data_IF_031347621675
#
_entry.id   IF_031347621675
#
_cell.length_a   1.000
_cell.length_b   1.000
_cell.length_c   1.000
_cell.angle_alpha   90.00
_cell.angle_beta   90.00
_cell.angle_gamma   90.00
#
_symmetry.space_group_name_H-M   'P 1'
#
loop_
_entity.id
_entity.type
_entity.pdbx_description
1 polymer ?
#
# COMPACT_ATOMS: atom_id res chain seq x y z
N UNK A 1 8.73 -38.49 -16.84
CA UNK A 1 7.87 -37.87 -16.75
C UNK A 1 8.62 -36.65 -16.50
N UNK A 2 8.77 -35.60 -17.07
CA UNK A 2 9.26 -34.40 -16.57
C UNK A 2 8.67 -33.27 -15.52
N UNK A 3 9.50 -33.08 -14.31
CA UNK A 3 9.17 -32.75 -13.34
C UNK A 3 9.10 -31.47 -13.62
N UNK A 4 7.83 -30.61 -13.78
CA UNK A 4 7.95 -28.94 -14.25
C UNK A 4 8.72 -28.48 -12.88
N UNK A 5 8.42 -28.57 -11.60
CA UNK A 5 8.93 -27.91 -10.58
C UNK A 5 10.56 -28.06 -10.21
N UNK A 6 11.18 -28.63 -11.10
CA UNK A 6 12.25 -28.90 -11.30
C UNK A 6 13.09 -28.35 -12.21
N UNK A 7 12.58 -27.70 -13.27
CA UNK A 7 12.79 -26.94 -14.56
C UNK A 7 13.36 -25.83 -13.89
N UNK A 8 14.28 -25.35 -14.53
CA UNK A 8 14.81 -23.57 -14.10
C UNK A 8 13.51 -22.67 -14.53
N UNK A 9 12.99 -22.88 -15.44
CA UNK A 9 11.67 -21.53 -16.23
C UNK A 9 10.59 -22.26 -14.50
N UNK A 10 10.52 -23.12 -14.10
CA UNK A 10 9.50 -22.96 -13.57
C UNK A 10 10.53 -22.04 -11.98
N UNK A 11 11.10 -22.33 -11.53
CA UNK A 11 11.70 -21.72 -10.16
C UNK A 11 11.87 -20.33 -10.41
N UNK A 12 12.36 -19.78 -11.25
CA UNK A 12 12.68 -18.05 -11.95
C UNK A 12 11.03 -17.61 -11.63
N UNK A 13 10.26 -18.30 -12.38
CA UNK A 13 8.18 -17.70 -12.47
C UNK A 13 8.32 -17.89 -11.06
N UNK A 14 8.19 -19.17 -10.02
CA UNK A 14 7.60 -18.81 -8.76
C UNK A 14 8.41 -17.71 -7.97
N UNK A 15 9.72 -17.66 -8.06
CA UNK A 15 10.83 -17.10 -7.45
C UNK A 15 9.70 -15.76 -7.55
N UNK A 16 9.73 -14.97 -8.82
CA UNK A 16 9.25 -13.52 -9.62
C UNK A 16 7.88 -13.71 -8.73
N UNK A 17 7.00 -14.04 -8.72
CA UNK A 17 5.76 -14.30 -8.20
C UNK A 17 5.75 -14.08 -6.85
N UNK A 18 7.04 -14.76 -6.05
CA UNK A 18 7.26 -14.49 -4.95
C UNK A 18 7.40 -13.31 -4.14
N UNK A 19 8.25 -12.69 -5.27
CA UNK A 19 9.11 -11.01 -4.97
C UNK A 19 7.98 -9.76 -5.32
N UNK A 20 6.97 -10.17 -6.02
CA UNK A 20 5.91 -9.13 -6.49
C UNK A 20 4.92 -8.86 -5.54
N UNK A 21 4.35 -10.84 -5.06
CA UNK A 21 3.34 -10.99 -4.19
C UNK A 21 4.01 -9.79 -2.77
N UNK A 22 5.10 -10.30 -2.55
CA UNK A 22 5.95 -9.71 -1.42
C UNK A 22 5.73 -8.09 -1.63
N UNK A 23 6.38 -7.56 -2.38
CA UNK A 23 6.43 -6.39 -2.90
C UNK A 23 5.22 -5.61 -2.73
N UNK A 24 3.81 -5.80 -3.60
CA UNK A 24 2.30 -5.82 -3.51
C UNK A 24 1.89 -5.54 -2.16
N UNK A 25 2.33 -6.85 -1.14
CA UNK A 25 1.74 -7.16 0.13
C UNK A 25 2.29 -5.92 0.99
N UNK A 26 3.37 -5.48 0.78
CA UNK A 26 4.20 -4.19 1.44
C UNK A 26 3.53 -2.62 1.37
N UNK A 27 3.63 -2.63 -0.01
CA UNK A 27 3.05 -1.56 -1.18
C UNK A 27 1.11 -1.17 -0.23
N UNK A 28 0.14 -2.58 -0.46
CA UNK A 28 -1.00 -2.10 0.35
C UNK A 28 -0.58 -1.90 1.78
N UNK A 29 -0.08 -2.78 2.84
CA UNK A 29 -0.08 -2.71 4.16
C UNK A 29 0.61 -0.94 4.80
N UNK A 30 0.98 -0.79 3.56
CA UNK A 30 1.70 0.73 3.96
C UNK A 30 0.62 2.01 3.81
N UNK A 31 0.19 1.55 2.42
CA UNK A 31 -1.04 2.58 1.99
C UNK A 31 -2.79 2.46 3.30
N UNK A 32 -2.40 1.06 3.68
CA UNK A 32 -3.89 0.89 4.72
C UNK A 32 -3.51 1.56 5.55
N UNK A 33 -1.89 1.70 6.15
CA UNK A 33 -1.64 1.97 7.91
C UNK A 33 -1.56 3.55 7.59
N UNK A 34 -0.99 4.17 6.44
CA UNK A 34 -1.16 5.99 5.91
C UNK A 34 -2.78 6.25 6.24
N UNK A 35 -3.38 5.53 5.55
CA UNK A 35 -5.32 5.76 5.45
C UNK A 35 -5.61 5.29 6.76
N UNK A 36 -5.32 4.75 7.86
CA UNK A 36 -6.12 4.30 8.38
C UNK A 36 -5.64 5.65 9.83
N UNK A 37 -4.17 6.29 9.53
CA UNK A 37 -3.54 7.08 10.67
C UNK A 37 -4.78 8.33 9.94
N UNK A 38 -4.88 8.79 9.11
CA UNK A 38 -5.28 9.48 8.31
C UNK A 38 -7.30 10.13 9.26
N UNK A 39 -7.53 8.53 9.07
CA UNK A 39 -9.10 8.75 9.30
C UNK A 39 -8.91 8.85 10.70
N UNK A 40 -7.79 8.70 11.33
CA UNK A 40 -8.01 8.85 13.03
C UNK A 40 -7.60 9.91 13.26
N UNK A 41 -6.92 11.13 12.79
CA UNK A 41 -6.90 12.37 12.58
C UNK A 41 -7.24 13.50 11.94
N UNK A 42 -8.09 13.15 10.85
CA UNK A 42 -8.89 14.33 10.32
C UNK A 42 -10.05 15.02 10.98
N UNK A 43 -10.59 14.33 12.27
CA UNK A 43 -11.38 15.31 13.16
C UNK A 43 -10.29 15.81 13.78
N UNK A 44 -8.97 15.92 14.26
CA UNK A 44 -7.66 16.47 15.43
C UNK A 44 -7.41 17.39 14.51
N UNK A 45 -6.80 17.13 12.91
CA UNK A 45 -6.47 17.91 12.04
C UNK A 45 -7.58 18.34 11.17
N UNK A 46 -7.91 20.01 11.36
CA UNK A 46 -8.60 20.62 10.15
C UNK A 46 -7.63 21.21 8.48
N UNK A 47 -6.35 21.16 8.90
CA UNK A 47 -5.61 21.85 8.12
C UNK A 47 -4.96 20.54 7.24
N UNK A 48 -5.21 20.23 5.75
CA UNK A 48 -5.40 19.19 5.08
C UNK A 48 -3.40 19.51 4.83
N UNK A 49 -3.04 20.54 4.57
CA UNK A 49 -1.55 20.41 4.45
C UNK A 49 -0.65 19.46 5.26
N UNK A 50 -0.82 19.78 6.90
CA UNK A 50 -0.78 19.90 7.55
C UNK A 50 -0.79 18.13 8.40
N UNK A 51 -1.90 17.58 7.94
CA UNK A 51 -2.92 16.46 7.73
C UNK A 51 -1.75 15.20 6.54
N UNK A 52 -1.26 15.92 5.79
CA UNK A 52 -0.93 15.26 4.67
C UNK A 52 0.56 15.04 5.17
N UNK A 53 1.46 16.04 5.67
CA UNK A 53 2.79 16.08 6.31
C UNK A 53 2.77 14.52 6.57
N UNK A 54 1.95 14.30 8.22
CA UNK A 54 2.03 13.92 9.08
C UNK A 54 1.34 12.45 8.95
N UNK A 55 0.80 12.11 7.87
CA UNK A 55 -0.08 10.58 7.20
C UNK A 55 0.84 10.25 5.67
N UNK A 56 1.84 10.96 5.16
CA UNK A 56 2.58 10.80 3.97
C UNK A 56 1.59 10.36 2.76
N UNK A 57 0.50 10.78 3.07
CA UNK A 57 -1.25 11.31 1.69
C UNK A 57 -0.75 12.41 1.41
N UNK A 58 -1.27 12.78 -0.02
CA UNK A 58 -1.19 14.11 -0.34
C UNK A 58 -2.48 14.57 0.02
N UNK A 59 -2.55 16.22 0.11
CA UNK A 59 -3.37 16.88 0.00
C UNK A 59 -4.76 16.48 -0.31
N UNK A 60 -4.55 16.35 -1.78
CA UNK A 60 -5.75 16.04 -3.00
C UNK A 60 -6.53 14.35 -1.95
N UNK A 61 -5.85 13.33 -1.84
CA UNK A 61 -6.10 12.24 -0.79
C UNK A 61 -6.82 13.02 0.52
N UNK A 62 -6.36 13.54 1.28
CA UNK A 62 -6.64 13.73 2.59
C UNK A 62 -8.04 14.59 1.94
N UNK A 63 -8.43 15.44 0.89
CA UNK A 63 -9.54 16.14 0.49
C UNK A 63 -10.50 15.16 -0.06
N UNK A 64 -10.61 13.92 -0.40
CA UNK A 64 -11.09 13.08 -1.15
C UNK A 64 -12.01 12.36 0.38
N UNK A 65 -10.89 12.12 0.95
CA UNK A 65 -10.98 11.30 2.53
C UNK A 65 -12.15 12.27 3.40
N UNK A 66 -12.10 13.34 3.59
CA UNK A 66 -12.77 14.17 4.20
C UNK A 66 -14.12 14.27 3.28
N UNK A 67 -14.61 14.48 1.43
CA UNK A 67 -15.72 14.09 1.19
C UNK A 67 -16.52 12.65 1.31
N UNK A 68 -16.06 11.68 1.77
CA UNK A 68 -16.00 10.46 1.92
C UNK A 68 -16.23 9.89 2.93
N UNK A 69 -16.22 10.48 4.40
CA UNK A 69 -16.91 10.61 5.38
C UNK A 69 -18.14 10.89 5.95
#
# INVERSE_FOLDING_TARGET
>A
DVDLKQTRFYQEVFTEGKQEGFEEGHEEGDKSARLRIAHSLLDIIQDDRVLAQHTGLTELEIQQLRKEK
#
